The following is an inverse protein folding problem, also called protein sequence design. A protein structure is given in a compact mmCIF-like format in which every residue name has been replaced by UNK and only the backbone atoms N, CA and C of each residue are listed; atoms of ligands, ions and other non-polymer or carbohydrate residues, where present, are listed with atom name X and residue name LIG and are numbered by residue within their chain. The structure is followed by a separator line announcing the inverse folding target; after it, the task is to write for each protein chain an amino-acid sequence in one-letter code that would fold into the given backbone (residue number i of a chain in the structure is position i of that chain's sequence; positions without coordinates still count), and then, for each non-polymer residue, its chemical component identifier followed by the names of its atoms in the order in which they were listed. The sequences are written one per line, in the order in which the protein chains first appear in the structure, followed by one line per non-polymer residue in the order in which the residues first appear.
data_IF_435278645660
#
_entry.id   IF_435278645660
#
_cell.length_a   1.000
_cell.length_b   1.000
_cell.length_c   1.000
_cell.angle_alpha   90.00
_cell.angle_beta   90.00
_cell.angle_gamma   90.00
#
_symmetry.space_group_name_H-M   'P 1'
#
loop_
_entity.id
_entity.type
_entity.pdbx_description
1 polymer ?
2 polymer ?
3 non-polymer ?
4 non-polymer ?
5 water ?
#
# COMPACT_ATOMS: atom_id res chain seq x y z
N UNK A 11 -12.39 -13.52 -30.36
CA UNK A 11 -13.34 -13.42 -29.22
C UNK A 11 -12.61 -13.28 -27.88
N UNK A 12 -11.54 -12.49 -27.86
CA UNK A 12 -10.76 -12.27 -26.65
C UNK A 12 -10.94 -10.84 -26.15
N UNK A 13 -10.95 -10.66 -24.83
CA UNK A 13 -11.13 -9.33 -24.26
C UNK A 13 -9.95 -8.43 -24.60
N UNK A 14 -10.28 -7.18 -24.96
CA UNK A 14 -9.26 -6.18 -25.31
C UNK A 14 -9.47 -4.94 -24.45
N UNK A 15 -8.54 -4.69 -23.53
CA UNK A 15 -8.64 -3.51 -22.66
C UNK A 15 -7.79 -2.36 -23.19
N UNK A 16 -8.47 -1.35 -23.74
CA UNK A 16 -7.80 -0.20 -24.31
C UNK A 16 -7.43 0.85 -23.26
N UNK A 17 -6.15 0.95 -22.98
CA UNK A 17 -5.61 1.90 -22.00
C UNK A 17 -5.00 3.11 -22.69
N UNK A 18 -5.23 4.30 -22.13
CA UNK A 18 -4.67 5.52 -22.68
C UNK A 18 -3.75 6.14 -21.64
N UNK A 19 -2.55 6.53 -22.05
CA UNK A 19 -1.60 7.16 -21.14
C UNK A 19 -1.73 8.68 -21.25
N UNK A 20 -1.99 9.34 -20.13
CA UNK A 20 -2.08 10.80 -20.14
C UNK A 20 -1.18 11.38 -19.06
N UNK A 21 -0.85 12.66 -19.19
CA UNK A 21 0.02 13.34 -18.25
C UNK A 21 0.94 14.30 -18.99
N UNK A 22 1.46 15.30 -18.27
CA UNK A 22 2.37 16.29 -18.87
C UNK A 22 3.59 15.66 -19.52
N UNK A 23 4.29 16.44 -20.33
CA UNK A 23 5.47 15.94 -20.99
C UNK A 23 6.60 15.70 -20.01
N UNK A 24 7.32 14.60 -20.22
CA UNK A 24 8.44 14.29 -19.36
C UNK A 24 8.13 13.65 -18.03
N UNK A 25 6.94 13.08 -17.86
CA UNK A 25 6.57 12.44 -16.61
C UNK A 25 6.89 10.95 -16.56
N UNK A 26 7.07 10.34 -17.74
CA UNK A 26 7.39 8.93 -17.80
C UNK A 26 6.33 8.05 -18.45
N UNK A 27 5.51 8.63 -19.31
CA UNK A 27 4.46 7.85 -19.97
C UNK A 27 5.05 6.78 -20.87
N UNK A 28 6.12 7.15 -21.58
CA UNK A 28 6.78 6.23 -22.50
C UNK A 28 7.59 5.17 -21.76
N UNK A 29 8.40 5.62 -20.80
CA UNK A 29 9.21 4.72 -20.03
C UNK A 29 8.35 3.66 -19.38
N UNK A 30 7.23 4.08 -18.79
CA UNK A 30 6.31 3.14 -18.15
C UNK A 30 5.75 2.12 -19.14
N UNK A 31 5.35 2.58 -20.32
CA UNK A 31 4.80 1.71 -21.34
C UNK A 31 5.86 0.71 -21.78
N UNK A 32 7.04 1.22 -22.09
CA UNK A 32 8.13 0.37 -22.51
C UNK A 32 8.62 -0.58 -21.42
N UNK A 33 8.67 -0.11 -20.18
CA UNK A 33 9.12 -0.98 -19.07
C UNK A 33 8.14 -2.16 -18.95
N UNK A 34 6.85 -1.86 -19.04
CA UNK A 34 5.82 -2.88 -18.96
C UNK A 34 5.89 -3.83 -20.15
N UNK A 35 6.04 -3.27 -21.35
CA UNK A 35 6.08 -4.05 -22.58
C UNK A 35 7.31 -4.94 -22.80
N UNK A 36 8.50 -4.34 -22.71
CA UNK A 36 9.73 -5.09 -22.96
C UNK A 36 10.68 -5.15 -21.77
N UNK A 37 10.15 -4.93 -20.57
CA UNK A 37 10.92 -5.00 -19.33
C UNK A 37 12.26 -4.26 -19.29
N UNK A 38 12.35 -3.13 -19.99
CA UNK A 38 13.58 -2.34 -20.02
C UNK A 38 13.30 -0.89 -19.66
N UNK A 39 14.30 -0.21 -19.10
CA UNK A 39 14.15 1.20 -18.75
C UNK A 39 14.76 2.05 -19.87
N UNK A 40 13.91 2.45 -20.81
CA UNK A 40 14.33 3.26 -21.95
C UNK A 40 14.33 4.74 -21.57
N UNK A 41 15.51 5.35 -21.53
CA UNK A 41 15.63 6.74 -21.13
C UNK A 41 15.56 7.77 -22.24
N UNK A 42 15.01 8.94 -21.90
CA UNK A 42 14.87 10.04 -22.84
C UNK A 42 14.30 9.63 -24.19
N UNK A 43 13.27 8.79 -24.18
CA UNK A 43 12.64 8.34 -25.43
C UNK A 43 12.04 9.56 -26.14
N UNK A 44 12.14 9.59 -27.47
CA UNK A 44 11.63 10.70 -28.27
C UNK A 44 10.37 11.31 -27.66
N UNK A 45 10.48 12.54 -27.14
CA UNK A 45 9.37 13.27 -26.51
C UNK A 45 8.10 13.40 -27.35
N UNK A 46 8.27 13.75 -28.62
CA UNK A 46 7.11 13.92 -29.50
C UNK A 46 6.65 12.63 -30.18
N UNK A 47 7.31 11.52 -29.88
CA UNK A 47 6.94 10.24 -30.48
C UNK A 47 5.79 9.55 -29.75
N UNK A 48 4.78 9.14 -30.52
CA UNK A 48 3.62 8.45 -29.97
C UNK A 48 3.56 7.05 -30.58
N UNK A 49 2.93 6.13 -29.88
CA UNK A 49 2.79 4.76 -30.34
C UNK A 49 1.80 3.97 -29.49
N UNK A 50 1.08 3.06 -30.13
CA UNK A 50 0.16 2.22 -29.39
C UNK A 50 0.81 0.84 -29.36
N UNK A 51 0.54 0.08 -28.31
CA UNK A 51 1.11 -1.25 -28.16
C UNK A 51 0.02 -2.20 -27.75
N UNK A 52 0.18 -3.47 -28.13
CA UNK A 52 -0.83 -4.46 -27.81
C UNK A 52 -0.17 -5.81 -27.53
N UNK A 53 -0.23 -6.24 -26.27
CA UNK A 53 0.34 -7.53 -25.91
C UNK A 53 -0.67 -8.37 -25.16
N UNK A 54 -0.41 -9.67 -25.10
CA UNK A 54 -1.29 -10.59 -24.41
C UNK A 54 -0.76 -10.84 -23.02
N UNK A 55 -1.65 -10.76 -22.05
CA UNK A 55 -1.29 -10.98 -20.66
C UNK A 55 -2.44 -11.74 -20.01
N UNK A 56 -2.12 -12.54 -19.00
CA UNK A 56 -3.12 -13.30 -18.29
C UNK A 56 -3.55 -12.52 -17.07
N UNK A 57 -4.79 -12.04 -17.09
CA UNK A 57 -5.35 -11.28 -15.99
C UNK A 57 -6.23 -12.16 -15.12
N UNK A 58 -5.77 -12.42 -13.90
CA UNK A 58 -6.49 -13.27 -12.94
C UNK A 58 -7.02 -14.54 -13.58
N UNK A 59 -6.10 -15.41 -13.99
CA UNK A 59 -6.50 -16.66 -14.60
C UNK A 59 -6.99 -16.56 -16.03
N UNK A 60 -7.64 -15.46 -16.37
CA UNK A 60 -8.14 -15.30 -17.74
C UNK A 60 -7.15 -14.58 -18.64
N UNK A 61 -7.02 -15.06 -19.87
CA UNK A 61 -6.12 -14.44 -20.82
C UNK A 61 -6.86 -13.34 -21.58
N UNK A 62 -6.22 -12.19 -21.68
CA UNK A 62 -6.80 -11.06 -22.37
C UNK A 62 -5.70 -10.38 -23.17
N UNK A 63 -6.05 -9.29 -23.83
CA UNK A 63 -5.08 -8.54 -24.61
C UNK A 63 -5.20 -7.10 -24.17
N UNK A 64 -4.07 -6.45 -23.94
CA UNK A 64 -4.10 -5.05 -23.53
C UNK A 64 -3.58 -4.17 -24.65
N UNK A 65 -4.20 -3.00 -24.82
CA UNK A 65 -3.76 -2.05 -25.82
C UNK A 65 -3.39 -0.76 -25.10
N UNK A 66 -2.16 -0.30 -25.30
CA UNK A 66 -1.68 0.91 -24.65
C UNK A 66 -1.33 2.01 -25.64
N UNK A 67 -2.01 3.16 -25.54
CA UNK A 67 -1.72 4.28 -26.41
C UNK A 67 -0.80 5.23 -25.67
N UNK A 68 0.48 5.23 -26.05
CA UNK A 68 1.46 6.11 -25.43
C UNK A 68 1.42 7.43 -26.18
N UNK A 69 0.60 8.36 -25.70
CA UNK A 69 0.43 9.65 -26.37
C UNK A 69 1.63 10.60 -26.26
N UNK A 70 1.83 11.36 -27.33
CA UNK A 70 2.88 12.36 -27.36
C UNK A 70 2.18 13.56 -26.71
N UNK A 71 1.15 14.07 -27.38
CA UNK A 71 0.37 15.17 -26.82
C UNK A 71 0.67 16.60 -27.22
N UNK A 72 1.89 16.87 -27.68
CA UNK A 72 2.28 18.22 -28.05
C UNK A 72 1.37 18.85 -29.09
N UNK A 73 0.82 18.06 -30.00
CA UNK A 73 -0.08 18.63 -31.00
C UNK A 73 -1.36 17.85 -31.25
N UNK A 74 -1.95 17.29 -30.19
CA UNK A 74 -3.20 16.55 -30.33
C UNK A 74 -4.34 17.51 -30.02
N UNK A 75 -4.82 18.18 -31.06
CA UNK A 75 -5.90 19.15 -30.93
C UNK A 75 -7.24 18.53 -30.53
N UNK A 76 -8.21 19.40 -30.26
CA UNK A 76 -9.55 19.00 -29.84
C UNK A 76 -10.10 17.72 -30.48
N UNK A 77 -10.16 17.70 -31.81
CA UNK A 77 -10.70 16.54 -32.53
C UNK A 77 -9.89 15.27 -32.36
N UNK A 78 -8.55 15.37 -32.36
CA UNK A 78 -7.72 14.19 -32.19
C UNK A 78 -7.82 13.65 -30.78
N UNK A 79 -7.68 14.54 -29.81
CA UNK A 79 -7.77 14.19 -28.41
C UNK A 79 -9.14 13.63 -28.05
N UNK A 80 -10.20 14.29 -28.50
CA UNK A 80 -11.55 13.84 -28.17
C UNK A 80 -11.82 12.43 -28.70
N UNK A 81 -11.28 12.13 -29.87
CA UNK A 81 -11.49 10.81 -30.44
C UNK A 81 -10.90 9.70 -29.59
N UNK A 82 -9.63 9.81 -29.21
CA UNK A 82 -9.05 8.73 -28.42
C UNK A 82 -9.45 8.74 -26.96
N UNK A 83 -9.95 9.86 -26.45
CA UNK A 83 -10.41 9.91 -25.07
C UNK A 83 -11.72 9.12 -25.07
N UNK A 84 -12.51 9.36 -26.10
CA UNK A 84 -13.80 8.71 -26.29
C UNK A 84 -13.65 7.22 -26.61
N UNK A 85 -12.56 6.86 -27.27
CA UNK A 85 -12.33 5.47 -27.62
C UNK A 85 -11.67 4.69 -26.47
N UNK A 86 -10.77 5.35 -25.76
CA UNK A 86 -10.09 4.71 -24.64
C UNK A 86 -11.05 4.25 -23.55
N UNK A 87 -10.73 3.14 -22.89
CA UNK A 87 -11.61 2.61 -21.85
C UNK A 87 -11.08 2.86 -20.45
N UNK A 88 -9.76 2.88 -20.32
CA UNK A 88 -9.12 3.13 -19.03
C UNK A 88 -8.03 4.17 -19.18
N UNK A 89 -7.79 4.97 -18.15
CA UNK A 89 -6.76 5.99 -18.21
C UNK A 89 -5.78 5.98 -17.06
N UNK A 90 -4.49 6.11 -17.40
CA UNK A 90 -3.45 6.19 -16.39
C UNK A 90 -2.98 7.65 -16.40
N UNK A 91 -3.45 8.43 -15.43
CA UNK A 91 -3.08 9.83 -15.33
C UNK A 91 -1.76 9.89 -14.58
N UNK A 92 -0.68 9.95 -15.34
CA UNK A 92 0.66 9.96 -14.79
C UNK A 92 1.27 11.34 -14.59
N UNK A 93 2.04 11.47 -13.51
CA UNK A 93 2.77 12.69 -13.21
C UNK A 93 4.07 12.28 -12.53
N UNK A 94 4.94 13.27 -12.32
CA UNK A 94 6.24 13.05 -11.71
C UNK A 94 6.26 13.62 -10.29
N UNK A 95 6.57 12.78 -9.31
CA UNK A 95 6.61 13.24 -7.93
C UNK A 95 7.65 14.36 -7.71
N UNK A 96 8.57 14.53 -8.65
CA UNK A 96 9.58 15.57 -8.51
C UNK A 96 9.24 16.84 -9.31
N UNK A 97 8.01 16.94 -9.77
CA UNK A 97 7.60 18.09 -10.56
C UNK A 97 6.18 18.50 -10.18
N UNK A 98 6.08 19.49 -9.31
CA UNK A 98 4.77 19.97 -8.84
C UNK A 98 3.84 20.41 -9.96
N UNK A 99 4.41 20.94 -11.03
CA UNK A 99 3.60 21.40 -12.16
C UNK A 99 2.84 20.25 -12.81
N UNK A 100 3.51 19.12 -13.03
CA UNK A 100 2.87 17.96 -13.64
C UNK A 100 1.73 17.45 -12.78
N UNK A 101 1.86 17.56 -11.46
CA UNK A 101 0.82 17.11 -10.55
C UNK A 101 -0.40 18.01 -10.66
N UNK A 102 -0.17 19.31 -10.66
CA UNK A 102 -1.25 20.28 -10.76
C UNK A 102 -1.99 20.05 -12.08
N UNK A 103 -1.24 19.73 -13.12
CA UNK A 103 -1.81 19.49 -14.44
C UNK A 103 -2.75 18.28 -14.50
N UNK A 104 -2.54 17.29 -13.65
CA UNK A 104 -3.40 16.09 -13.66
C UNK A 104 -4.88 16.45 -13.61
N UNK A 105 -5.22 17.57 -12.99
CA UNK A 105 -6.62 17.97 -12.88
C UNK A 105 -7.21 18.32 -14.24
N UNK A 106 -6.36 18.80 -15.14
CA UNK A 106 -6.79 19.18 -16.48
C UNK A 106 -7.13 17.95 -17.31
N UNK A 107 -6.28 16.93 -17.24
CA UNK A 107 -6.52 15.72 -18.01
C UNK A 107 -7.80 15.05 -17.52
N UNK A 108 -7.91 14.94 -16.20
CA UNK A 108 -9.08 14.35 -15.57
C UNK A 108 -10.31 15.07 -16.12
N UNK A 109 -10.29 16.38 -15.99
CA UNK A 109 -11.40 17.21 -16.43
C UNK A 109 -11.80 16.94 -17.87
N UNK A 110 -10.85 17.10 -18.78
CA UNK A 110 -11.15 16.88 -20.20
C UNK A 110 -11.62 15.47 -20.51
N UNK A 111 -11.06 14.49 -19.80
CA UNK A 111 -11.45 13.11 -20.03
C UNK A 111 -12.89 12.87 -19.61
N UNK A 112 -13.31 13.51 -18.52
CA UNK A 112 -14.67 13.33 -18.03
C UNK A 112 -15.66 14.15 -18.85
N UNK A 113 -15.18 15.16 -19.55
CA UNK A 113 -16.06 15.99 -20.33
C UNK A 113 -16.52 15.30 -21.61
N UNK A 114 -15.60 14.68 -22.34
CA UNK A 114 -15.96 14.02 -23.60
C UNK A 114 -16.64 12.68 -23.39
N UNK A 115 -16.26 11.97 -22.33
CA UNK A 115 -16.86 10.67 -22.05
C UNK A 115 -18.14 10.83 -21.25
N UNK A 116 -18.50 12.08 -20.95
CA UNK A 116 -19.70 12.37 -20.17
C UNK A 116 -19.94 11.30 -19.11
N UNK A 117 -18.99 11.20 -18.17
CA UNK A 117 -19.07 10.22 -17.09
C UNK A 117 -18.13 10.62 -15.96
N UNK A 118 -18.57 10.46 -14.72
CA UNK A 118 -17.75 10.81 -13.56
C UNK A 118 -17.12 9.59 -12.90
N UNK A 119 -17.21 8.44 -13.56
CA UNK A 119 -16.64 7.22 -12.99
C UNK A 119 -15.98 6.31 -14.03
N UNK A 120 -15.09 6.87 -14.84
CA UNK A 120 -14.40 6.08 -15.85
C UNK A 120 -13.15 5.45 -15.25
N UNK A 121 -12.79 4.23 -15.68
CA UNK A 121 -11.59 3.60 -15.12
C UNK A 121 -10.45 4.61 -15.19
N UNK A 122 -9.81 4.87 -14.05
CA UNK A 122 -8.78 5.89 -13.98
C UNK A 122 -7.80 5.58 -12.84
N UNK A 123 -6.54 5.92 -13.05
CA UNK A 123 -5.51 5.69 -12.05
C UNK A 123 -4.62 6.92 -11.91
N UNK A 124 -4.36 7.33 -10.68
CA UNK A 124 -3.49 8.47 -10.45
C UNK A 124 -2.14 7.83 -10.14
N UNK A 125 -1.18 8.08 -11.04
CA UNK A 125 0.15 7.51 -10.92
C UNK A 125 1.25 8.55 -10.72
N UNK A 126 1.92 8.49 -9.57
CA UNK A 126 3.01 9.39 -9.28
C UNK A 126 4.27 8.62 -9.61
N UNK A 127 4.85 8.90 -10.78
CA UNK A 127 6.04 8.20 -11.23
C UNK A 127 7.34 8.77 -10.70
N UNK A 128 8.43 8.01 -10.87
CA UNK A 128 9.77 8.39 -10.43
C UNK A 128 9.94 8.31 -8.90
N UNK A 129 9.34 7.30 -8.29
CA UNK A 129 9.44 7.14 -6.85
C UNK A 129 10.87 6.82 -6.44
N UNK A 130 11.75 6.60 -7.41
CA UNK A 130 13.14 6.31 -7.10
C UNK A 130 13.93 7.60 -6.90
N UNK A 131 13.29 8.73 -7.20
CA UNK A 131 13.93 10.03 -7.04
C UNK A 131 13.41 10.73 -5.79
N UNK A 132 13.30 9.97 -4.71
CA UNK A 132 12.81 10.49 -3.45
C UNK A 132 13.48 11.80 -3.03
N UNK A 133 14.78 11.93 -3.27
CA UNK A 133 15.52 13.12 -2.89
C UNK A 133 15.02 14.38 -3.59
N UNK A 134 14.39 14.22 -4.74
CA UNK A 134 13.90 15.36 -5.49
C UNK A 134 12.39 15.53 -5.42
N UNK A 135 11.73 14.78 -4.54
CA UNK A 135 10.28 14.86 -4.43
C UNK A 135 9.79 16.27 -4.20
N UNK A 136 8.76 16.64 -4.95
CA UNK A 136 8.15 17.96 -4.84
C UNK A 136 6.70 17.78 -4.44
N UNK A 137 6.14 16.60 -4.71
CA UNK A 137 4.75 16.30 -4.39
C UNK A 137 4.68 15.27 -3.25
N UNK A 138 4.03 15.63 -2.16
CA UNK A 138 3.92 14.72 -1.03
C UNK A 138 2.90 13.62 -1.26
N UNK A 139 3.15 12.47 -0.65
CA UNK A 139 2.25 11.33 -0.76
C UNK A 139 0.88 11.75 -0.22
N UNK A 140 0.87 12.46 0.88
CA UNK A 140 -0.38 12.90 1.49
C UNK A 140 -1.23 13.69 0.53
N UNK A 141 -0.62 14.67 -0.12
CA UNK A 141 -1.33 15.51 -1.07
C UNK A 141 -1.89 14.69 -2.23
N UNK A 142 -1.05 13.88 -2.87
CA UNK A 142 -1.50 13.07 -4.01
C UNK A 142 -2.55 12.05 -3.60
N UNK A 143 -2.34 11.40 -2.47
CA UNK A 143 -3.27 10.40 -1.98
C UNK A 143 -4.61 11.05 -1.65
N UNK A 144 -4.57 12.30 -1.20
CA UNK A 144 -5.78 13.02 -0.86
C UNK A 144 -6.59 13.34 -2.12
N UNK A 145 -5.89 13.80 -3.16
CA UNK A 145 -6.54 14.11 -4.41
C UNK A 145 -7.22 12.85 -4.96
N UNK A 146 -6.50 11.74 -4.92
CA UNK A 146 -7.06 10.48 -5.41
C UNK A 146 -8.35 10.13 -4.68
N UNK A 147 -8.40 10.41 -3.37
CA UNK A 147 -9.59 10.11 -2.60
C UNK A 147 -10.74 11.03 -3.04
N UNK A 148 -10.40 12.28 -3.36
CA UNK A 148 -11.40 13.23 -3.82
C UNK A 148 -12.01 12.75 -5.15
N UNK A 149 -11.15 12.24 -6.03
CA UNK A 149 -11.61 11.75 -7.33
C UNK A 149 -12.16 10.33 -7.23
N UNK A 150 -12.01 9.74 -6.06
CA UNK A 150 -12.48 8.38 -5.83
C UNK A 150 -11.78 7.39 -6.74
N UNK A 151 -10.44 7.44 -6.72
CA UNK A 151 -9.61 6.55 -7.53
C UNK A 151 -8.39 6.21 -6.68
N UNK A 152 -7.63 5.21 -7.11
CA UNK A 152 -6.44 4.83 -6.36
C UNK A 152 -5.22 5.59 -6.82
N UNK A 153 -4.30 5.83 -5.89
CA UNK A 153 -3.07 6.51 -6.18
C UNK A 153 -1.92 5.53 -6.02
N UNK A 154 -1.05 5.46 -7.01
CA UNK A 154 0.07 4.55 -6.94
C UNK A 154 1.33 5.24 -7.40
N UNK A 155 2.43 5.03 -6.67
CA UNK A 155 3.69 5.62 -7.05
C UNK A 155 4.48 4.51 -7.74
N UNK A 156 5.01 4.83 -8.91
CA UNK A 156 5.78 3.87 -9.70
C UNK A 156 7.18 4.39 -10.03
N UNK A 157 8.01 3.50 -10.55
CA UNK A 157 9.36 3.86 -10.96
C UNK A 157 9.69 3.08 -12.21
N UNK A 158 9.65 3.76 -13.36
CA UNK A 158 9.95 3.10 -14.62
C UNK A 158 11.39 2.59 -14.58
N UNK A 159 12.18 3.13 -13.67
CA UNK A 159 13.59 2.74 -13.52
C UNK A 159 13.79 1.42 -12.77
N UNK A 160 13.22 1.33 -11.57
CA UNK A 160 13.34 0.13 -10.73
C UNK A 160 12.23 -0.85 -11.03
N UNK A 161 11.25 -0.41 -11.83
CA UNK A 161 10.10 -1.23 -12.21
C UNK A 161 9.08 -1.41 -11.09
N UNK A 162 9.26 -0.66 -10.02
CA UNK A 162 8.35 -0.76 -8.89
C UNK A 162 6.92 -0.37 -9.25
N UNK A 163 5.98 -1.26 -8.98
CA UNK A 163 4.56 -1.04 -9.23
C UNK A 163 4.16 -0.84 -10.68
N UNK A 164 5.07 -1.02 -11.62
CA UNK A 164 4.70 -0.82 -13.02
C UNK A 164 3.62 -1.81 -13.46
N UNK A 165 3.80 -3.10 -13.17
CA UNK A 165 2.80 -4.07 -13.54
C UNK A 165 1.48 -3.74 -12.85
N UNK A 166 1.58 -3.40 -11.57
CA UNK A 166 0.42 -3.08 -10.77
C UNK A 166 -0.51 -2.05 -11.41
N UNK A 167 0.01 -0.89 -11.79
CA UNK A 167 -0.85 0.12 -12.40
C UNK A 167 -1.55 -0.38 -13.67
N UNK A 168 -0.83 -1.05 -14.55
CA UNK A 168 -1.45 -1.55 -15.77
C UNK A 168 -2.47 -2.66 -15.50
N UNK A 169 -2.16 -3.57 -14.58
CA UNK A 169 -3.10 -4.65 -14.29
C UNK A 169 -4.28 -4.16 -13.46
N UNK A 170 -4.04 -3.17 -12.60
CA UNK A 170 -5.11 -2.65 -11.79
C UNK A 170 -6.07 -1.82 -12.64
N UNK A 171 -5.52 -1.11 -13.62
CA UNK A 171 -6.37 -0.33 -14.50
C UNK A 171 -7.24 -1.28 -15.30
N UNK A 172 -6.67 -2.40 -15.74
CA UNK A 172 -7.46 -3.37 -16.49
C UNK A 172 -8.60 -3.89 -15.61
N UNK A 173 -8.26 -4.30 -14.39
CA UNK A 173 -9.27 -4.81 -13.48
C UNK A 173 -10.45 -3.84 -13.33
N UNK A 174 -10.16 -2.54 -13.43
CA UNK A 174 -11.20 -1.52 -13.34
C UNK A 174 -12.01 -1.48 -14.62
N UNK A 175 -11.31 -1.69 -15.74
CA UNK A 175 -11.95 -1.70 -17.05
C UNK A 175 -12.82 -2.95 -17.19
N UNK A 176 -12.28 -4.08 -16.75
CA UNK A 176 -12.97 -5.37 -16.84
C UNK A 176 -14.23 -5.38 -15.97
N UNK A 177 -14.22 -4.62 -14.89
CA UNK A 177 -15.35 -4.56 -13.98
C UNK A 177 -16.42 -3.64 -14.54
N UNK A 178 -15.99 -2.56 -15.20
CA UNK A 178 -16.90 -1.60 -15.79
C UNK A 178 -17.62 -2.24 -16.96
N UNK A 179 -16.98 -3.23 -17.56
CA UNK A 179 -17.56 -3.94 -18.68
C UNK A 179 -18.60 -4.93 -18.19
N UNK A 180 -18.54 -5.25 -16.89
CA UNK A 180 -19.49 -6.18 -16.30
C UNK A 180 -20.78 -5.43 -15.94
N UNK A 181 -20.62 -4.22 -15.42
CA UNK A 181 -21.77 -3.40 -15.03
C UNK A 181 -22.63 -3.18 -16.25
N UNK A 182 -22.00 -2.78 -17.35
CA UNK A 182 -22.70 -2.52 -18.59
C UNK A 182 -23.48 -3.75 -19.04
N UNK A 183 -22.78 -4.74 -19.56
CA UNK A 183 -23.40 -5.98 -20.02
C UNK A 183 -23.21 -7.09 -19.00
N UNK A 184 -22.05 -7.45 -18.73
N UNK B 44 -11.39 -4.82 30.06
CA UNK B 44 -12.41 -3.78 29.72
C UNK B 44 -13.02 -4.10 28.35
N UNK B 45 -13.81 -3.17 27.82
CA UNK B 45 -14.46 -3.34 26.52
C UNK B 45 -13.55 -2.91 25.37
N UNK B 46 -13.56 -3.68 24.29
CA UNK B 46 -12.73 -3.36 23.13
C UNK B 46 -13.48 -3.18 21.83
N UNK B 47 -13.37 -1.96 21.30
CA UNK B 47 -14.01 -1.56 20.04
C UNK B 47 -13.45 -2.28 18.82
N UNK B 48 -14.25 -3.17 18.24
CA UNK B 48 -13.83 -3.89 17.05
C UNK B 48 -14.69 -3.39 15.90
N UNK B 49 -14.05 -2.76 14.92
CA UNK B 49 -14.74 -2.22 13.77
C UNK B 49 -15.29 -3.31 12.84
N UNK B 50 -16.45 -3.05 12.26
CA UNK B 50 -17.08 -3.98 11.34
C UNK B 50 -17.53 -3.29 10.03
N UNK B 51 -17.58 -1.96 10.05
CA UNK B 51 -17.95 -1.19 8.86
C UNK B 51 -16.76 -0.36 8.39
N UNK B 52 -16.27 -0.63 7.20
CA UNK B 52 -15.12 0.08 6.64
C UNK B 52 -15.23 1.60 6.63
N UNK B 53 -16.43 2.12 6.40
CA UNK B 53 -16.62 3.55 6.38
C UNK B 53 -16.45 4.12 7.79
N UNK B 54 -16.99 3.43 8.79
CA UNK B 54 -16.88 3.86 10.18
C UNK B 54 -15.42 3.89 10.57
N UNK B 55 -14.69 2.83 10.20
CA UNK B 55 -13.26 2.71 10.50
C UNK B 55 -12.46 3.85 9.89
N UNK B 56 -12.71 4.09 8.61
CA UNK B 56 -12.02 5.14 7.89
C UNK B 56 -12.33 6.50 8.51
N UNK B 57 -13.60 6.77 8.76
CA UNK B 57 -13.99 8.05 9.36
C UNK B 57 -13.26 8.26 10.68
N UNK B 58 -13.27 7.22 11.52
CA UNK B 58 -12.62 7.25 12.81
C UNK B 58 -11.12 7.57 12.63
N UNK B 59 -10.45 6.78 11.79
CA UNK B 59 -9.04 7.00 11.53
C UNK B 59 -8.76 8.44 11.11
N UNK B 60 -9.51 8.94 10.14
CA UNK B 60 -9.35 10.31 9.66
C UNK B 60 -9.49 11.29 10.84
N UNK B 61 -10.43 10.98 11.74
CA UNK B 61 -10.65 11.83 12.89
C UNK B 61 -9.41 11.96 13.77
N UNK B 62 -8.69 10.87 13.97
CA UNK B 62 -7.49 10.91 14.80
C UNK B 62 -6.31 11.51 14.06
N UNK B 63 -6.07 11.06 12.83
CA UNK B 63 -4.95 11.54 12.03
C UNK B 63 -4.96 13.07 11.95
N UNK B 64 -6.13 13.64 11.67
CA UNK B 64 -6.28 15.08 11.57
C UNK B 64 -5.84 15.81 12.84
N UNK B 65 -5.90 15.12 13.98
CA UNK B 65 -5.51 15.71 15.26
C UNK B 65 -4.02 15.59 15.61
N UNK B 66 -3.32 14.64 14.98
CA UNK B 66 -1.90 14.41 15.28
C UNK B 66 -1.01 15.64 15.17
N UNK B 67 -1.15 16.40 14.08
CA UNK B 67 -0.32 17.57 13.91
C UNK B 67 1.13 17.17 13.74
N UNK B 68 1.34 16.21 12.84
CA UNK B 68 2.67 15.67 12.53
C UNK B 68 3.44 16.63 11.66
N UNK B 69 4.73 16.81 11.95
CA UNK B 69 5.55 17.70 11.14
C UNK B 69 5.70 17.06 9.77
N UNK B 70 6.34 17.78 8.85
CA UNK B 70 6.56 17.24 7.51
C UNK B 70 7.54 16.08 7.60
N UNK B 71 8.53 16.21 8.48
CA UNK B 71 9.55 15.18 8.67
C UNK B 71 9.01 13.88 9.24
N UNK B 72 8.06 13.95 10.15
CA UNK B 72 7.50 12.74 10.73
C UNK B 72 6.64 12.03 9.70
N UNK B 73 5.97 12.81 8.84
CA UNK B 73 5.12 12.21 7.82
C UNK B 73 6.03 11.51 6.83
N UNK B 74 7.09 12.20 6.45
CA UNK B 74 8.04 11.64 5.50
C UNK B 74 8.70 10.40 6.08
N UNK B 75 9.04 10.46 7.37
CA UNK B 75 9.68 9.33 8.03
C UNK B 75 8.76 8.11 7.93
N UNK B 76 7.46 8.36 8.08
CA UNK B 76 6.45 7.31 8.02
C UNK B 76 6.23 6.76 6.62
N UNK B 77 6.13 7.65 5.62
CA UNK B 77 5.94 7.22 4.24
C UNK B 77 7.09 6.30 3.91
N UNK B 78 8.28 6.68 4.37
CA UNK B 78 9.49 5.90 4.13
C UNK B 78 9.39 4.55 4.82
N UNK B 79 8.81 4.52 6.02
CA UNK B 79 8.66 3.25 6.71
C UNK B 79 7.74 2.33 5.89
N UNK B 80 6.66 2.90 5.36
CA UNK B 80 5.71 2.11 4.59
C UNK B 80 6.26 1.64 3.26
N UNK B 81 7.32 2.27 2.78
CA UNK B 81 7.92 1.87 1.51
C UNK B 81 8.93 0.74 1.71
N UNK B 82 9.45 0.61 2.93
CA UNK B 82 10.41 -0.44 3.22
C UNK B 82 10.35 -0.93 4.67
N UNK B 83 9.15 -1.29 5.12
CA UNK B 83 8.96 -1.77 6.47
C UNK B 83 9.79 -3.03 6.71
N UNK B 84 9.81 -3.90 5.70
CA UNK B 84 10.54 -5.16 5.75
C UNK B 84 12.02 -5.00 6.08
N UNK B 85 12.69 -4.07 5.40
CA UNK B 85 14.10 -3.81 5.62
C UNK B 85 14.38 -3.20 6.99
N UNK B 86 13.58 -2.19 7.35
CA UNK B 86 13.73 -1.50 8.61
C UNK B 86 13.48 -2.45 9.78
N UNK B 87 12.32 -3.08 9.80
CA UNK B 87 12.00 -4.00 10.89
C UNK B 87 12.97 -5.18 10.91
N UNK B 88 13.41 -5.60 9.73
CA UNK B 88 14.36 -6.70 9.64
C UNK B 88 15.66 -6.33 10.32
N UNK B 89 16.12 -5.11 10.07
CA UNK B 89 17.38 -4.63 10.66
C UNK B 89 17.24 -4.43 12.16
N UNK B 90 16.04 -4.10 12.61
CA UNK B 90 15.80 -3.91 14.04
C UNK B 90 15.84 -5.25 14.76
N UNK B 91 15.33 -6.29 14.10
CA UNK B 91 15.33 -7.62 14.69
C UNK B 91 16.76 -8.15 14.65
N UNK B 92 17.42 -7.91 13.52
CA UNK B 92 18.78 -8.33 13.32
C UNK B 92 19.65 -7.90 14.51
N UNK B 93 19.45 -6.68 15.01
CA UNK B 93 20.22 -6.19 16.13
C UNK B 93 19.46 -6.17 17.45
N UNK B 94 18.42 -6.99 17.56
CA UNK B 94 17.63 -7.05 18.78
C UNK B 94 17.24 -5.65 19.26
N UNK B 95 17.15 -4.69 18.34
CA UNK B 95 16.75 -3.36 18.73
C UNK B 95 17.81 -2.28 18.93
N UNK B 96 19.09 -2.62 18.93
CA UNK B 96 20.09 -1.58 19.13
C UNK B 96 20.26 -0.84 17.80
N UNK B 97 20.27 0.48 17.88
CA UNK B 97 20.37 1.29 16.69
C UNK B 97 21.65 2.09 16.51
N UNK B 98 22.59 1.97 17.45
CA UNK B 98 23.82 2.77 17.32
C UNK B 98 24.73 2.34 16.19
N UNK B 99 24.28 1.40 15.38
CA UNK B 99 25.08 0.96 14.25
C UNK B 99 24.43 1.39 12.95
N UNK B 100 23.33 2.12 13.05
CA UNK B 100 22.57 2.59 11.88
C UNK B 100 23.14 3.82 11.17
N UNK B 101 23.20 3.80 9.83
CA UNK B 101 23.72 4.99 9.15
C UNK B 101 22.89 6.18 9.59
N UNK B 102 23.42 7.39 9.44
CA UNK B 102 22.72 8.59 9.88
C UNK B 102 21.32 8.73 9.31
N UNK B 103 21.13 8.42 8.03
CA UNK B 103 19.81 8.54 7.43
C UNK B 103 18.76 7.67 8.12
N UNK B 104 19.07 6.39 8.29
CA UNK B 104 18.14 5.46 8.94
C UNK B 104 17.98 5.74 10.42
N UNK B 105 19.08 6.06 11.10
CA UNK B 105 19.02 6.34 12.53
C UNK B 105 18.24 7.63 12.77
N UNK B 106 18.31 8.54 11.80
CA UNK B 106 17.56 9.80 11.91
C UNK B 106 16.06 9.51 11.79
N UNK B 107 15.72 8.63 10.85
CA UNK B 107 14.35 8.24 10.59
C UNK B 107 13.74 7.48 11.77
N UNK B 108 14.53 6.62 12.39
CA UNK B 108 14.03 5.84 13.51
C UNK B 108 13.64 6.78 14.63
N UNK B 109 14.47 7.79 14.87
CA UNK B 109 14.19 8.75 15.93
C UNK B 109 12.91 9.50 15.67
N UNK B 110 12.68 9.89 14.42
CA UNK B 110 11.47 10.61 14.06
C UNK B 110 10.29 9.66 14.29
N UNK B 111 10.42 8.43 13.82
CA UNK B 111 9.40 7.42 13.98
C UNK B 111 9.05 7.24 15.46
N UNK B 112 10.05 6.95 16.27
CA UNK B 112 9.82 6.75 17.69
C UNK B 112 9.05 7.90 18.33
N UNK B 113 9.60 9.11 18.21
CA UNK B 113 8.98 10.29 18.80
C UNK B 113 7.62 10.72 18.22
N UNK B 114 7.33 10.37 16.97
CA UNK B 114 6.04 10.74 16.39
C UNK B 114 4.90 10.18 17.24
N UNK B 115 5.17 9.07 17.94
CA UNK B 115 4.16 8.45 18.78
C UNK B 115 3.74 9.31 19.98
N UNK B 116 4.46 10.40 20.21
CA UNK B 116 4.11 11.29 21.30
C UNK B 116 2.85 12.04 20.88
N UNK B 117 2.57 11.98 19.58
CA UNK B 117 1.41 12.64 19.00
C UNK B 117 0.31 11.65 18.63
N UNK B 118 0.62 10.36 18.62
CA UNK B 118 -0.37 9.37 18.22
C UNK B 118 -0.76 8.38 19.32
N UNK B 119 -1.92 8.62 19.92
CA UNK B 119 -2.43 7.77 20.98
C UNK B 119 -3.85 7.39 20.62
N UNK B 120 -4.28 6.18 20.95
CA UNK B 120 -5.64 5.78 20.66
C UNK B 120 -6.55 6.33 21.77
N UNK B 121 -7.62 7.04 21.40
CA UNK B 121 -8.55 7.64 22.36
C UNK B 121 -9.44 6.63 23.11
N UNK B 122 -9.45 5.38 22.64
CA UNK B 122 -10.26 4.34 23.27
C UNK B 122 -9.64 2.97 23.05
N UNK B 123 -10.25 1.95 23.65
CA UNK B 123 -9.76 0.58 23.48
C UNK B 123 -10.07 0.14 22.06
N UNK B 124 -9.08 -0.39 21.36
CA UNK B 124 -9.32 -0.85 20.01
C UNK B 124 -8.66 -2.18 19.72
N UNK B 125 -9.12 -2.83 18.65
CA UNK B 125 -8.61 -4.11 18.22
C UNK B 125 -7.86 -3.93 16.90
N UNK B 126 -6.59 -4.32 16.86
CA UNK B 126 -5.81 -4.19 15.62
C UNK B 126 -5.48 -5.57 15.08
N UNK B 127 -5.48 -5.74 13.76
CA UNK B 127 -5.21 -7.04 13.18
C UNK B 127 -4.01 -7.06 12.23
N UNK B 128 -3.41 -8.23 12.08
CA UNK B 128 -2.29 -8.41 11.16
C UNK B 128 -2.09 -9.91 10.90
N UNK B 129 -1.40 -10.22 9.81
CA UNK B 129 -1.13 -11.60 9.47
C UNK B 129 0.35 -11.89 9.49
N UNK B 130 0.71 -13.14 9.65
CA UNK B 130 2.11 -13.54 9.67
C UNK B 130 2.30 -14.89 9.05
N UNK B 131 3.54 -15.24 8.78
CA UNK B 131 3.88 -16.53 8.19
C UNK B 131 4.45 -17.43 9.27
N UNK B 132 4.70 -18.70 8.96
CA UNK B 132 5.25 -19.63 9.96
C UNK B 132 6.55 -19.19 10.62
N UNK B 133 7.39 -18.48 9.89
CA UNK B 133 8.67 -18.02 10.44
C UNK B 133 8.45 -17.15 11.68
N UNK B 134 7.26 -16.56 11.78
CA UNK B 134 6.92 -15.71 12.91
C UNK B 134 7.07 -16.48 14.23
N UNK B 135 6.65 -17.73 14.24
CA UNK B 135 6.73 -18.56 15.45
C UNK B 135 8.14 -19.09 15.72
N UNK B 136 9.01 -18.99 14.73
CA UNK B 136 10.37 -19.48 14.90
C UNK B 136 10.87 -20.15 13.64
N UNK B 137 12.18 -20.18 13.44
CA UNK B 137 12.76 -20.79 12.26
C UNK B 137 12.37 -22.27 12.17
N UNK B 138 12.26 -22.94 13.32
CA UNK B 138 11.92 -24.35 13.34
C UNK B 138 10.47 -24.64 12.94
N UNK B 139 9.72 -23.60 12.57
CA UNK B 139 8.33 -23.76 12.15
C UNK B 139 8.21 -23.47 10.66
N UNK B 140 9.21 -22.77 10.12
CA UNK B 140 9.26 -22.40 8.71
C UNK B 140 8.66 -23.42 7.75
N UNK B 141 9.14 -24.66 7.82
CA UNK B 141 8.65 -25.71 6.93
C UNK B 141 7.99 -26.85 7.68
N UNK B 142 7.48 -26.56 8.86
CA UNK B 142 6.85 -27.58 9.70
C UNK B 142 5.39 -27.29 10.06
N UNK B 143 5.06 -26.02 10.23
CA UNK B 143 3.71 -25.61 10.61
C UNK B 143 2.59 -26.24 9.78
N UNK B 144 2.74 -26.20 8.46
CA UNK B 144 1.71 -26.70 7.57
C UNK B 144 1.70 -28.18 7.20
N UNK B 145 0.51 -28.66 6.87
CA UNK B 145 0.30 -30.03 6.42
C UNK B 145 0.35 -29.91 4.91
N UNK B 146 0.36 -31.05 4.22
CA UNK B 146 0.40 -31.02 2.76
C UNK B 146 -0.92 -30.49 2.18
N UNK B 147 -2.03 -30.67 2.90
CA UNK B 147 -3.32 -30.18 2.41
C UNK B 147 -3.55 -28.71 2.75
N UNK B 148 -2.54 -28.07 3.34
CA UNK B 148 -2.65 -26.66 3.66
C UNK B 148 -3.20 -26.27 5.02
N UNK B 149 -3.49 -27.25 5.88
CA UNK B 149 -4.01 -26.98 7.22
C UNK B 149 -2.85 -26.91 8.21
N UNK B 150 -3.05 -26.25 9.34
CA UNK B 150 -2.00 -26.19 10.36
C UNK B 150 -1.83 -27.59 10.92
N UNK B 151 -0.58 -27.99 11.15
CA UNK B 151 -0.30 -29.32 11.66
C UNK B 151 -0.54 -29.42 13.18
N UNK B 152 -1.38 -30.38 13.56
CA UNK B 152 -1.75 -30.61 14.95
C UNK B 152 -0.58 -30.55 15.94
N UNK B 153 0.47 -31.30 15.65
CA UNK B 153 1.63 -31.34 16.52
C UNK B 153 2.40 -30.01 16.51
N UNK B 154 2.51 -29.41 15.34
CA UNK B 154 3.20 -28.14 15.19
C UNK B 154 2.48 -27.08 16.04
N UNK B 155 1.15 -27.11 15.98
CA UNK B 155 0.35 -26.17 16.73
C UNK B 155 0.57 -26.32 18.23
N UNK B 156 0.52 -27.56 18.71
CA UNK B 156 0.71 -27.82 20.12
C UNK B 156 2.06 -27.31 20.59
N UNK B 157 3.08 -27.48 19.75
CA UNK B 157 4.42 -26.99 20.09
C UNK B 157 4.43 -25.47 20.07
N UNK B 158 3.59 -24.89 19.22
CA UNK B 158 3.51 -23.44 19.13
C UNK B 158 2.94 -22.91 20.43
N UNK B 159 1.85 -23.52 20.91
CA UNK B 159 1.22 -23.09 22.14
C UNK B 159 2.20 -23.24 23.28
N UNK B 160 2.82 -24.41 23.35
CA UNK B 160 3.79 -24.70 24.41
C UNK B 160 4.87 -23.62 24.45
N UNK B 161 5.22 -23.13 23.27
CA UNK B 161 6.26 -22.10 23.17
C UNK B 161 5.79 -20.68 23.43
N UNK B 162 4.53 -20.36 23.10
CA UNK B 162 4.04 -18.98 23.26
C UNK B 162 2.87 -18.71 24.17
N UNK B 163 1.87 -19.59 24.18
CA UNK B 163 0.68 -19.38 24.99
C UNK B 163 0.98 -18.94 26.42
N UNK B 164 0.31 -17.88 26.84
CA UNK B 164 0.46 -17.35 28.20
C UNK B 164 1.82 -16.75 28.50
N UNK B 165 2.46 -16.21 27.48
CA UNK B 165 3.78 -15.61 27.67
C UNK B 165 3.93 -14.27 26.98
N UNK B 166 4.73 -13.39 27.57
CA UNK B 166 4.95 -12.10 26.96
C UNK B 166 5.85 -12.30 25.76
N UNK B 167 5.76 -11.40 24.79
CA UNK B 167 6.60 -11.48 23.61
C UNK B 167 7.05 -10.07 23.25
N UNK B 168 8.34 -9.94 23.01
CA UNK B 168 8.93 -8.66 22.64
C UNK B 168 9.18 -8.59 21.15
N UNK B 169 8.61 -7.57 20.49
CA UNK B 169 8.80 -7.38 19.06
C UNK B 169 9.78 -6.22 18.85
N UNK B 170 10.92 -6.51 18.24
CA UNK B 170 11.92 -5.47 17.98
C UNK B 170 11.53 -4.43 16.95
N UNK B 171 10.76 -4.83 15.95
CA UNK B 171 10.35 -3.89 14.93
C UNK B 171 9.04 -3.18 15.22
N UNK B 172 8.71 -2.23 14.35
CA UNK B 172 7.46 -1.49 14.46
C UNK B 172 6.39 -2.51 14.09
N UNK B 173 5.19 -2.35 14.63
CA UNK B 173 4.13 -3.28 14.31
C UNK B 173 3.06 -2.63 13.46
N UNK B 174 2.99 -3.05 12.19
CA UNK B 174 1.96 -2.52 11.29
C UNK B 174 0.74 -3.40 11.46
N UNK B 175 -0.42 -2.78 11.55
CA UNK B 175 -1.67 -3.55 11.71
C UNK B 175 -2.76 -2.83 10.94
N UNK B 176 -4.00 -3.24 11.16
CA UNK B 176 -5.13 -2.63 10.49
C UNK B 176 -6.31 -2.58 11.45
N UNK B 177 -7.21 -1.64 11.25
CA UNK B 177 -8.35 -1.50 12.13
C UNK B 177 -9.35 -2.64 11.91
N UNK B 178 -9.25 -3.31 10.76
CA UNK B 178 -10.16 -4.40 10.46
C UNK B 178 -9.49 -5.64 9.85
N UNK B 179 -10.19 -6.77 9.95
CA UNK B 179 -9.70 -8.04 9.42
C UNK B 179 -9.84 -8.01 7.90
N UNK B 180 -8.92 -7.31 7.25
CA UNK B 180 -8.93 -7.14 5.80
C UNK B 180 -8.50 -8.35 5.00
N UNK B 181 -8.56 -8.21 3.68
CA UNK B 181 -8.18 -9.26 2.75
C UNK B 181 -6.65 -9.35 2.66
N UNK B 182 -5.96 -8.30 3.11
CA UNK B 182 -4.51 -8.30 3.08
C UNK B 182 -4.00 -9.54 3.81
N UNK B 183 -4.91 -10.19 4.53
CA UNK B 183 -4.58 -11.41 5.29
C UNK B 183 -5.36 -12.58 4.69
N UNK B 184 -6.19 -13.22 5.49
CA UNK B 184 -7.01 -14.35 5.04
C UNK B 184 -6.21 -15.53 4.50
N UNK B 185 -5.30 -15.27 3.57
CA UNK B 185 -4.50 -16.33 3.00
C UNK B 185 -3.18 -16.51 3.75
N UNK B 186 -3.17 -16.11 5.02
CA UNK B 186 -1.97 -16.23 5.83
C UNK B 186 -2.19 -17.20 6.97
N UNK B 187 -1.19 -18.05 7.25
CA UNK B 187 -1.25 -19.06 8.31
C UNK B 187 -1.51 -18.54 9.74
N UNK B 188 -1.11 -17.30 10.03
CA UNK B 188 -1.32 -16.79 11.38
C UNK B 188 -1.97 -15.42 11.44
N UNK B 189 -3.01 -15.31 12.27
CA UNK B 189 -3.74 -14.07 12.43
C UNK B 189 -3.66 -13.65 13.90
N UNK B 190 -3.37 -12.38 14.14
CA UNK B 190 -3.26 -11.87 15.50
C UNK B 190 -4.19 -10.71 15.79
N UNK B 191 -4.95 -10.82 16.87
CA UNK B 191 -5.85 -9.75 17.27
C UNK B 191 -5.21 -9.03 18.46
N UNK B 192 -4.75 -7.81 18.25
CA UNK B 192 -4.11 -7.05 19.32
C UNK B 192 -5.10 -6.17 20.08
N UNK B 193 -5.11 -6.28 21.40
CA UNK B 193 -5.99 -5.45 22.23
C UNK B 193 -5.20 -4.24 22.71
N UNK B 194 -5.44 -3.09 22.08
CA UNK B 194 -4.75 -1.87 22.44
C UNK B 194 -5.65 -0.97 23.29
N UNK B 195 -5.24 -0.76 24.54
CA UNK B 195 -6.01 0.04 25.48
C UNK B 195 -5.96 1.54 25.21
N UNK B 196 -7.00 2.25 25.63
CA UNK B 196 -7.06 3.69 25.47
C UNK B 196 -5.78 4.35 25.99
N UNK B 197 -5.33 5.38 25.29
CA UNK B 197 -4.13 6.09 25.70
C UNK B 197 -2.83 5.50 25.19
N UNK B 198 -2.90 4.27 24.68
CA UNK B 198 -1.71 3.61 24.16
C UNK B 198 -1.18 4.32 22.93
N UNK B 199 0.10 4.10 22.62
CA UNK B 199 0.70 4.69 21.44
C UNK B 199 0.28 3.88 20.23
N UNK B 200 -0.45 4.51 19.32
CA UNK B 200 -0.92 3.85 18.11
C UNK B 200 -1.42 4.94 17.17
N UNK B 201 -0.96 4.90 15.93
CA UNK B 201 -1.38 5.93 15.00
C UNK B 201 -1.90 5.43 13.67
N UNK B 202 -2.98 6.06 13.22
CA UNK B 202 -3.59 5.73 11.95
C UNK B 202 -2.70 6.45 10.94
N UNK B 203 -2.00 5.69 10.11
CA UNK B 203 -1.10 6.31 9.14
C UNK B 203 -1.56 6.08 7.71
N UNK B 204 -2.77 5.58 7.54
CA UNK B 204 -3.27 5.31 6.20
C UNK B 204 -3.16 6.46 5.21
N UNK B 205 -3.47 7.69 5.65
CA UNK B 205 -3.38 8.83 4.72
C UNK B 205 -2.01 9.03 4.07
N UNK B 206 -0.95 8.48 4.66
CA UNK B 206 0.37 8.65 4.10
C UNK B 206 1.14 7.36 3.82
N UNK B 207 0.42 6.26 3.66
CA UNK B 207 1.10 4.99 3.40
C UNK B 207 0.88 4.53 1.97
N UNK B 208 1.74 3.63 1.51
CA UNK B 208 1.64 3.06 0.17
C UNK B 208 0.66 1.89 0.27
N UNK B 209 -0.62 2.24 0.38
CA UNK B 209 -1.70 1.28 0.53
C UNK B 209 -1.25 -0.16 0.81
N UNK B 210 -0.58 -0.33 1.95
CA UNK B 210 -0.10 -1.65 2.36
C UNK B 210 -1.28 -2.36 3.01
N UNK B 211 -2.27 -2.71 2.19
CA UNK B 211 -3.45 -3.37 2.70
C UNK B 211 -4.64 -2.43 2.70
N UNK B 212 -4.77 -1.67 3.78
CA UNK B 212 -5.85 -0.68 3.96
C UNK B 212 -6.12 -0.48 5.46
N UNK B 213 -6.50 0.75 5.84
CA UNK B 213 -6.78 1.08 7.23
C UNK B 213 -5.50 0.91 8.05
N UNK B 214 -4.36 1.20 7.43
CA UNK B 214 -3.06 1.07 8.08
C UNK B 214 -3.01 1.72 9.45
N UNK B 215 -2.54 0.91 10.40
CA UNK B 215 -2.41 1.33 11.78
C UNK B 215 -0.97 0.95 12.17
N UNK B 216 -0.27 1.84 12.86
CA UNK B 216 1.10 1.55 13.24
C UNK B 216 1.34 1.58 14.73
N UNK B 217 2.09 0.61 15.22
CA UNK B 217 2.43 0.55 16.63
C UNK B 217 3.92 0.78 16.77
N UNK B 218 4.37 1.35 17.90
CA UNK B 218 5.77 1.66 18.19
C UNK B 218 6.65 0.41 18.17
N UNK B 219 7.96 0.60 18.02
CA UNK B 219 8.86 -0.54 18.01
C UNK B 219 9.20 -0.98 19.44
N UNK B 220 9.85 -2.13 19.56
CA UNK B 220 10.26 -2.66 20.85
C UNK B 220 9.11 -2.81 21.84
N UNK B 221 7.95 -3.22 21.36
CA UNK B 221 6.80 -3.39 22.22
C UNK B 221 6.67 -4.83 22.71
N UNK B 222 6.11 -4.99 23.89
CA UNK B 222 5.91 -6.29 24.48
C UNK B 222 4.41 -6.53 24.56
N UNK B 223 4.00 -7.78 24.42
CA UNK B 223 2.58 -8.12 24.50
C UNK B 223 2.43 -9.53 25.03
N UNK B 224 1.29 -9.79 25.66
CA UNK B 224 1.01 -11.10 26.24
C UNK B 224 0.07 -11.87 25.32
N UNK B 225 0.43 -13.10 24.98
CA UNK B 225 -0.43 -13.91 24.12
C UNK B 225 -1.40 -14.66 25.03
N UNK B 226 -2.62 -14.17 25.09
CA UNK B 226 -3.65 -14.75 25.94
C UNK B 226 -4.27 -16.02 25.38
N UNK B 227 -4.41 -16.10 24.07
CA UNK B 227 -5.05 -17.25 23.47
C UNK B 227 -4.46 -17.60 22.12
N UNK B 228 -4.50 -18.89 21.81
CA UNK B 228 -4.00 -19.41 20.55
C UNK B 228 -4.91 -20.56 20.16
N UNK B 229 -5.72 -20.36 19.13
CA UNK B 229 -6.61 -21.42 18.68
C UNK B 229 -6.57 -21.53 17.16
N UNK B 230 -7.27 -22.53 16.64
CA UNK B 230 -7.32 -22.73 15.20
C UNK B 230 -8.67 -22.27 14.68
N UNK B 231 -8.72 -21.91 13.41
CA UNK B 231 -9.98 -21.48 12.82
C UNK B 231 -10.81 -22.71 12.46
N UNK B 232 -12.04 -22.49 12.04
CA UNK B 232 -12.91 -23.60 11.65
C UNK B 232 -12.24 -24.25 10.45
N UNK B 233 -11.56 -23.41 9.68
CA UNK B 233 -10.83 -23.84 8.50
C UNK B 233 -9.82 -24.91 8.89
N UNK B 234 -9.19 -24.70 10.03
CA UNK B 234 -8.18 -25.63 10.50
C UNK B 234 -6.86 -25.30 9.83
N UNK B 235 -6.87 -24.28 8.98
CA UNK B 235 -5.66 -23.91 8.28
C UNK B 235 -5.19 -22.52 8.64
N UNK B 236 -5.54 -22.08 9.85
CA UNK B 236 -5.15 -20.78 10.32
C UNK B 236 -5.15 -20.70 11.85
N UNK B 237 -4.07 -20.16 12.40
CA UNK B 237 -3.93 -20.00 13.84
C UNK B 237 -4.35 -18.59 14.24
N UNK B 238 -5.30 -18.49 15.17
CA UNK B 238 -5.78 -17.20 15.65
C UNK B 238 -5.14 -16.90 17.00
N UNK B 239 -4.34 -15.84 17.05
CA UNK B 239 -3.65 -15.45 18.26
C UNK B 239 -4.26 -14.17 18.81
N UNK B 240 -4.72 -14.23 20.06
CA UNK B 240 -5.31 -13.07 20.71
C UNK B 240 -4.27 -12.61 21.72
N UNK B 241 -3.96 -11.33 21.71
CA UNK B 241 -2.96 -10.80 22.60
C UNK B 241 -3.30 -9.44 23.18
N UNK B 242 -2.67 -9.13 24.30
CA UNK B 242 -2.86 -7.87 24.98
C UNK B 242 -1.56 -7.09 24.79
N UNK B 243 -1.68 -5.88 24.24
CA UNK B 243 -0.51 -5.04 24.00
C UNK B 243 -0.08 -4.39 25.31
N UNK B 244 1.17 -4.62 25.70
CA UNK B 244 1.68 -4.04 26.95
C UNK B 244 2.36 -2.69 26.77
N UNK B 245 3.01 -2.49 25.63
CA UNK B 245 3.68 -1.22 25.42
C UNK B 245 5.13 -1.35 24.97
N UNK B 246 5.76 -0.21 24.76
CA UNK B 246 7.15 -0.16 24.31
C UNK B 246 8.11 0.31 25.39
N UNK B 247 9.39 0.06 25.16
CA UNK B 247 10.44 0.47 26.10
C UNK B 247 11.06 1.77 25.59
N UNK B 248 10.66 2.18 24.39
CA UNK B 248 11.16 3.38 23.75
C UNK B 248 10.20 4.54 24.00
N UNK B 249 10.48 5.37 25.00
CA UNK B 249 9.60 6.49 25.31
C UNK B 249 10.33 7.83 25.39
N UNK B 250 11.00 8.24 24.30
CA UNK B 250 11.74 9.51 24.27
C UNK B 250 10.85 10.73 24.50
N UNK B 251 11.50 11.85 24.79
CA UNK B 251 10.82 13.12 25.05
C UNK B 251 10.27 13.09 26.49
X LIG C 1 6.95 11.13 -21.24
X LIG C 1 7.25 12.47 -21.80
X LIG C 1 6.81 10.04 -22.28
X LIG C 1 5.75 11.15 -20.28
X LIG C 1 8.25 10.71 -20.31
X LIG C 1 9.53 9.90 -20.67
X LIG C 1 10.11 10.34 -21.95
X LIG C 1 9.26 8.42 -20.56
X LIG C 1 10.51 10.29 -19.45
X LIG C 1 10.96 11.65 -19.28
X LIG C 1 12.35 11.65 -18.68
X LIG C 1 12.23 11.11 -17.34
X LIG C 1 13.36 10.78 -19.45
X LIG C 1 14.64 11.51 -19.32
X LIG C 1 13.37 9.48 -18.66
X LIG C 1 14.55 8.75 -18.86
X LIG C 1 13.05 9.98 -17.21
X LIG C 1 12.24 8.93 -16.36
X LIG C 1 11.06 8.34 -16.73
X LIG C 1 10.64 7.51 -15.77
X LIG C 1 11.58 7.60 -14.76
X LIG C 1 11.64 6.95 -13.51
X LIG C 1 10.80 6.14 -13.06
X LIG C 1 12.78 7.29 -12.73
X LIG C 1 13.75 8.19 -13.17
X LIG C 1 14.80 8.44 -12.37
X LIG C 1 13.68 8.81 -14.37
X LIG C 1 12.59 8.47 -15.11
X LIG D 1 6.80 9.95 -24.33
#
# INVERSE_FOLDING_TARGET
MAANKPKGQNSLALHKVIMVGSGGVGKSALTLQFMYDEFVEDYEPTKADSYRKKVVLDGEEVQIDILDTAGQEDYAAIRDNYFRSGEGFLCVFSITEMESFAATADFREQILRVKEDENVPFLLVGNKSDLEDKRQVSVEEAKNRAEQWNVNYVETSAKTRANVDKVFFDLMREIRARKMEDSKEKNGKKKRKSLAKRIRERCCIL
MKGLRKSILCLVLSAGVIAPVTSGMIQSPQKCYAYSINQKAYSNTYQEFTNIDQAKAWGNAQYKKYGLSKSEKEAIVSYTKSASEINGKLRQNKGVINGFPSNLIKQVELLDKSFNKMKTPENIMLFRGDDPAYLGTEFQNTLLNSNGTINKTAFEKAKAKFLNKDRLEYGYISTSLMNVSQFAGRPIITKFKVAKGSKAGYIDPISAFAGQLEMLLPRHSTYHIDDMRLSSDGKQIIITATMMGTAINPK
GDP PB O1B O2B O3B O3A PA O1A O2A O5' C5' C4' O4' C3' O3' C2' O2' C1' N9 C8 N7 C5 C6 O6 N1 C2 N2 N3 C4
MG MG
#
